data_IF_843601470103
#
_entry.id   IF_843601470103
#
_cell.length_a   1.000
_cell.length_b   1.000
_cell.length_c   1.000
_cell.angle_alpha   90.00
_cell.angle_beta   90.00
_cell.angle_gamma   90.00
#
_symmetry.space_group_name_H-M   'P 1'
#
loop_
_entity.id
_entity.type
_entity.pdbx_description
1 polymer ?
#
# COMPACT_ATOMS: atom_id res chain seq x y z
N UNK A 1 22.12 3.53 -6.08
CA UNK A 1 21.63 4.66 -5.78
C UNK A 1 20.19 4.11 -5.02
N UNK A 2 19.35 5.54 -4.17
CA UNK A 2 18.19 5.24 -3.49
C UNK A 2 17.32 5.42 -4.82
N UNK A 3 16.11 4.33 -4.37
CA UNK A 3 14.94 4.13 -5.25
C UNK A 3 14.02 4.98 -4.98
N UNK A 4 13.10 5.58 -5.74
CA UNK A 4 12.24 6.67 -5.22
C UNK A 4 10.31 5.62 -5.61
N UNK A 5 9.52 5.59 -4.69
CA UNK A 5 8.19 4.94 -4.56
C UNK A 5 7.57 6.25 -4.55
N UNK A 6 6.19 6.53 -5.39
CA UNK A 6 5.31 7.41 -4.84
C UNK A 6 4.21 6.30 -4.39
N UNK A 7 3.32 6.91 -3.62
CA UNK A 7 2.05 6.90 -2.97
C UNK A 7 1.06 6.86 -3.41
N UNK A 8 0.01 6.16 -3.90
CA UNK A 8 -0.88 6.24 -4.53
C UNK A 8 -2.29 6.43 -4.68
N UNK A 9 -2.88 7.16 -4.19
CA UNK A 9 -4.74 6.67 -3.86
C UNK A 9 -5.63 7.17 -4.15
N UNK A 10 -5.69 6.05 -4.73
CA UNK A 10 -7.10 6.27 -6.39
C UNK A 10 -8.36 5.42 -5.89
N UNK A 11 -8.20 4.89 -4.59
CA UNK A 11 -9.85 4.72 -4.36
C UNK A 11 -11.08 5.38 -3.96
N UNK A 12 -10.37 6.70 -3.57
CA UNK A 12 -10.94 8.17 -3.53
C UNK A 12 -10.12 9.03 -3.86
N UNK A 13 -11.02 10.56 -4.07
CA UNK A 13 -10.28 11.58 -4.12
C UNK A 13 -10.60 12.49 -2.98
N UNK A 14 -9.99 13.72 -2.90
CA UNK A 14 -10.19 14.97 -1.96
C UNK A 14 -11.84 15.28 -2.16
N UNK A 15 -12.43 16.07 -1.67
CA UNK A 15 -13.85 16.67 -1.70
C UNK A 15 -13.88 18.00 -2.85
N UNK A 16 -12.69 17.94 -2.57
CA UNK A 16 -12.65 19.32 -3.64
C UNK A 16 -11.69 19.00 -4.82
N UNK A 17 -11.49 17.54 -4.99
CA UNK A 17 -10.30 17.12 -6.17
C UNK A 17 -11.39 17.46 -7.58
N UNK A 18 -10.13 18.26 -8.64
CA UNK A 18 -10.46 18.64 -9.74
C UNK A 18 -11.03 17.20 -11.10
N UNK A 19 -10.74 16.18 -10.10
CA UNK A 19 -11.16 15.44 -11.26
C UNK A 19 -12.61 15.15 -10.71
N UNK A 20 -13.73 15.76 -9.59
CA UNK A 20 -14.78 15.52 -9.63
C UNK A 20 -15.65 16.30 -10.77
N UNK A 21 -14.84 17.75 -10.88
CA UNK A 21 -15.61 18.83 -11.82
C UNK A 21 -15.43 18.07 -13.50
N UNK A 22 -14.28 18.07 -13.74
CA UNK A 22 -13.61 17.65 -14.94
C UNK A 22 -14.43 15.86 -15.22
N UNK A 23 -14.52 15.06 -14.73
CA UNK A 23 -14.76 13.58 -14.24
C UNK A 23 -15.61 13.44 -13.88
N UNK A 24 -17.26 14.16 -13.60
CA UNK A 24 -18.04 13.27 -13.09
C UNK A 24 -18.84 12.44 -12.86
N UNK A 25 -18.57 11.69 -14.14
CA UNK A 25 -18.96 10.16 -14.03
C UNK A 25 -18.43 9.34 -13.54
N UNK A 26 -16.98 9.62 -13.55
CA UNK A 26 -15.89 9.32 -12.87
C UNK A 26 -16.38 8.43 -11.05
N UNK A 27 -16.83 9.43 -10.64
CA UNK A 27 -17.57 9.17 -8.99
C UNK A 27 -18.89 8.01 -9.12
N UNK A 28 -18.66 6.87 -8.11
CA UNK A 28 -19.63 5.98 -7.50
C UNK A 28 -20.88 7.74 -7.07
N UNK A 29 -22.06 7.42 -7.49
CA UNK A 29 -23.02 7.64 -6.88
C UNK A 29 -24.56 6.59 -6.61
N UNK A 30 -24.89 7.68 -5.54
CA UNK A 30 -26.51 7.11 -4.95
C UNK A 30 -27.63 7.17 -5.94
N UNK A 31 -28.61 6.65 -5.30
CA UNK A 31 -29.64 6.77 -6.51
C UNK A 31 -30.43 7.83 -6.48
N UNK A 32 -30.07 8.50 -5.38
CA UNK A 32 -30.43 10.24 -5.28
C UNK A 32 -29.64 10.86 -6.52
N UNK A 33 -28.88 10.50 -7.08
CA UNK A 33 -27.39 11.29 -7.54
C UNK A 33 -26.34 12.02 -6.89
N UNK A 34 -26.30 11.88 -5.61
CA UNK A 34 -25.67 12.16 -4.42
C UNK A 34 -24.11 11.36 -4.65
N UNK A 35 -22.77 12.57 -4.15
CA UNK A 35 -21.23 11.45 -4.55
C UNK A 35 -21.42 10.49 -3.32
N UNK A 36 -21.24 9.21 -3.78
CA UNK A 36 -20.73 8.31 -2.36
C UNK A 36 -19.75 8.20 -1.86
N UNK A 37 -19.51 8.68 -0.56
CA UNK A 37 -18.41 8.55 0.17
C UNK A 37 -17.64 6.90 0.39
N UNK A 38 -16.37 6.76 0.55
CA UNK A 38 -15.51 6.03 0.77
C UNK A 38 -15.98 5.84 2.18
N UNK A 39 -14.63 4.91 2.63
CA UNK A 39 -14.93 4.54 4.35
C UNK A 39 -14.51 5.67 4.65
N UNK A 40 -13.24 6.65 4.81
CA UNK A 40 -12.97 7.50 5.32
C UNK A 40 -13.47 9.24 4.97
N UNK A 41 -15.11 8.41 4.19
CA UNK A 41 -15.90 10.34 3.87
C UNK A 41 -15.35 10.41 2.80
N UNK A 42 -14.13 10.33 2.29
CA UNK A 42 -13.86 10.47 0.62
C UNK A 42 -14.88 10.17 -0.40
N UNK A 43 -15.17 11.24 -1.25
CA UNK A 43 -15.71 10.68 -2.81
C UNK A 43 -15.26 9.46 -3.22
N UNK A 44 -15.96 8.34 -3.50
CA UNK A 44 -15.60 7.54 -4.08
C UNK A 44 -15.22 7.46 -5.57
N UNK A 45 -14.26 6.91 -6.00
CA UNK A 45 -13.83 6.13 -7.37
C UNK A 45 -14.67 5.13 -8.03
N UNK A 46 -15.51 5.35 -9.27
CA UNK A 46 -16.19 4.16 -9.70
C UNK A 46 -15.04 3.36 -10.67
N UNK A 47 -14.89 1.99 -9.86
CA UNK A 47 -13.84 1.55 -11.12
C UNK A 47 -14.53 0.32 -11.70
N UNK A 48 -15.99 0.19 -11.93
CA UNK A 48 -16.66 -0.32 -12.41
C UNK A 48 -16.54 -0.14 -14.17
N UNK A 49 -16.16 1.20 -14.38
CA UNK A 49 -16.02 2.01 -15.74
C UNK A 49 -14.33 1.84 -16.53
N UNK A 50 -14.42 1.07 -17.60
CA UNK A 50 -13.53 0.91 -18.44
C UNK A 50 -12.59 2.41 -18.71
N UNK A 51 -12.77 3.58 -18.81
CA UNK A 51 -12.58 4.83 -19.26
C UNK A 51 -11.91 5.34 -17.88
N UNK A 52 -12.32 5.22 -16.49
CA UNK A 52 -11.21 5.25 -15.22
C UNK A 52 -10.12 4.42 -15.03
N UNK A 53 -10.38 3.48 -15.93
CA UNK A 53 -8.84 2.20 -15.73
C UNK A 53 -7.91 2.87 -16.60
N UNK A 54 -8.39 3.46 -17.88
CA UNK A 54 -7.00 4.17 -18.57
C UNK A 54 -6.88 5.38 -18.30
N UNK A 55 -7.79 6.07 -17.53
CA UNK A 55 -7.25 7.36 -16.84
C UNK A 55 -6.25 7.05 -15.79
N UNK A 56 -6.49 6.21 -15.20
CA UNK A 56 -5.44 5.91 -13.57
C UNK A 56 -4.26 5.37 -14.13
N UNK A 57 -4.37 4.23 -15.70
CA UNK A 57 -3.37 4.28 -16.25
C UNK A 57 -1.97 4.72 -16.92
N UNK A 58 -2.88 5.69 -17.29
CA UNK A 58 -1.90 7.09 -17.96
C UNK A 58 -1.36 7.88 -16.58
N UNK A 59 -1.74 8.20 -15.87
CA UNK A 59 -1.27 8.68 -14.36
C UNK A 59 -0.48 8.16 -14.05
N UNK A 60 -0.21 7.08 -13.68
CA UNK A 60 1.10 5.97 -13.31
C UNK A 60 2.38 5.98 -14.42
N UNK A 61 1.77 6.00 -15.49
CA UNK A 61 2.61 6.29 -16.90
C UNK A 61 3.06 7.26 -16.84
N UNK A 62 2.57 8.26 -17.02
CA UNK A 62 3.38 10.44 -16.62
C UNK A 62 4.22 10.05 -15.44
N UNK A 63 4.49 9.32 -14.43
CA UNK A 63 5.01 9.53 -13.23
C UNK A 63 6.13 9.18 -13.47
N UNK A 64 5.90 7.91 -14.20
CA UNK A 64 7.64 6.89 -14.86
C UNK A 64 8.17 7.22 -15.72
N UNK A 65 7.30 7.78 -16.82
CA UNK A 65 8.15 8.03 -17.96
C UNK A 65 8.59 9.70 -18.16
N UNK A 66 7.73 10.45 -17.51
CA UNK A 66 8.12 11.83 -17.09
C UNK A 66 8.90 12.12 -16.40
N UNK A 67 8.95 11.54 -14.75
CA UNK A 67 10.13 11.55 -14.24
C UNK A 67 10.90 10.53 -13.18
N UNK A 68 10.97 9.47 -13.72
CA UNK A 68 11.61 8.32 -13.60
C UNK A 68 11.39 7.76 -12.23
N UNK A 69 10.57 8.10 -12.00
CA UNK A 69 10.57 7.35 -10.63
C UNK A 69 10.30 5.60 -10.66
N UNK A 70 10.59 4.52 -9.33
CA UNK A 70 10.86 3.43 -9.67
C UNK A 70 9.81 2.51 -8.98
N UNK A 71 8.84 3.44 -8.97
CA UNK A 71 7.54 2.27 -8.53
C UNK A 71 6.41 2.76 -7.50
N UNK A 72 5.52 2.45 -7.35
CA UNK A 72 4.45 2.78 -6.45
C UNK A 72 4.45 2.25 -4.55
N UNK A 73 3.76 2.38 -4.05
CA UNK A 73 3.13 2.00 -3.02
C UNK A 73 1.72 2.51 -3.47
N UNK A 74 0.76 1.63 -3.28
CA UNK A 74 -0.69 1.37 -3.44
C UNK A 74 -1.47 1.06 -2.26
N UNK A 75 -2.23 2.66 -2.08
CA UNK A 75 -3.16 2.50 -1.08
C UNK A 75 -4.52 1.46 -0.95
N UNK A 76 -4.63 0.70 0.06
CA UNK A 76 -5.75 -0.60 -0.23
C UNK A 76 -6.09 -0.60 -1.02
N UNK A 77 -4.86 -1.74 -1.59
CA UNK A 77 -4.98 -2.45 -2.65
C UNK A 77 -6.42 -3.49 -3.02
N UNK A 78 -6.37 -3.75 -1.84
CA UNK A 78 -7.63 -4.48 -2.12
C UNK A 78 -9.19 -4.14 -2.75
N UNK A 79 -9.04 -2.74 -2.58
CA UNK A 79 -10.29 -1.70 -2.86
C UNK A 79 -10.41 -1.83 -3.77
N UNK A 80 -9.25 -1.80 -4.84
CA UNK A 80 -9.60 -1.50 -6.20
C UNK A 80 -9.10 -3.05 -6.98
N UNK A 81 -9.91 -3.62 -8.35
CA UNK A 81 -9.86 -4.54 -8.84
C UNK A 81 -8.61 -5.37 -9.00
N UNK A 82 -8.30 -6.53 -8.95
CA UNK A 82 -6.71 -7.18 -9.20
C UNK A 82 -6.68 -7.00 -10.74
N UNK A 83 -7.72 -7.26 -11.40
CA UNK A 83 -7.40 -6.89 -12.87
C UNK A 83 -6.66 -5.63 -13.33
N UNK A 84 -7.11 -4.55 -12.48
CA UNK A 84 -6.85 -3.01 -12.82
C UNK A 84 -5.18 -3.15 -12.26
N UNK A 85 -4.63 -3.82 -11.27
CA UNK A 85 -3.56 -3.71 -11.20
C UNK A 85 -2.31 -4.45 -12.32
N UNK A 86 -3.04 -6.05 -12.30
CA UNK A 86 -2.41 -6.70 -13.40
C UNK A 86 -1.93 -6.09 -14.12
N UNK A 87 -3.06 -5.50 -15.12
CA UNK A 87 -3.05 -4.33 -16.38
C UNK A 87 -2.18 -3.34 -16.04
N UNK A 88 -2.43 -2.56 -14.78
CA UNK A 88 -1.20 -1.89 -14.97
C UNK A 88 0.26 -2.13 -14.44
N UNK A 89 0.31 -3.17 -13.41
CA UNK A 89 2.06 -3.65 -14.14
C UNK A 89 2.60 -4.13 -15.40
N UNK A 90 1.60 -4.35 -16.42
CA UNK A 90 2.02 -4.77 -17.71
C UNK A 90 2.69 -3.75 -18.45
N UNK A 91 1.48 -2.54 -18.16
CA UNK A 91 1.86 -1.51 -18.69
C UNK A 91 2.79 -0.45 -18.48
N UNK A 92 3.31 -0.37 -16.85
CA UNK A 92 4.30 0.18 -16.32
C UNK A 92 5.74 -0.89 -16.37
N UNK A 93 5.52 -2.09 -16.83
CA UNK A 93 6.84 -2.76 -17.39
C UNK A 93 7.47 -2.35 -18.75
N UNK A 94 6.43 -2.26 -19.44
CA UNK A 94 6.57 -1.80 -20.90
C UNK A 94 7.67 -0.48 -20.98
N UNK A 95 7.20 0.41 -20.02
CA UNK A 95 8.35 1.63 -19.75
C UNK A 95 9.48 1.38 -18.71
N UNK A 96 9.28 0.97 -18.12
CA UNK A 96 10.36 0.13 -17.20
C UNK A 96 10.01 -1.20 -16.34
N UNK A 97 11.11 -2.10 -16.93
CA UNK A 97 10.62 -3.29 -16.06
C UNK A 97 11.32 -3.75 -15.18
N UNK A 98 12.09 -3.13 -14.33
CA UNK A 98 12.34 -3.11 -12.87
C UNK A 98 11.37 -2.02 -12.39
N UNK A 99 10.31 -1.61 -12.56
CA UNK A 99 9.29 -1.10 -11.48
C UNK A 99 9.11 -1.89 -10.20
N UNK A 100 9.08 -1.10 -9.02
CA UNK A 100 8.45 -2.13 -7.88
C UNK A 100 7.11 -1.36 -7.34
N UNK A 101 6.20 -2.71 -6.97
CA UNK A 101 4.94 -1.86 -6.76
C UNK A 101 4.70 -2.56 -5.10
N UNK A 102 4.15 -2.16 -4.26
CA UNK A 102 3.78 -2.74 -3.06
C UNK A 102 2.57 -2.34 -3.06
N UNK A 103 1.82 -3.64 -2.18
CA UNK A 103 0.34 -3.35 -1.60
C UNK A 103 0.47 -2.46 -0.27
N UNK A 104 -0.51 -1.46 -0.19
CA UNK A 104 -1.17 -1.77 0.92
C UNK A 104 -2.52 -2.68 0.92
N UNK A 105 -2.42 -3.83 1.07
CA UNK A 105 -3.45 -4.61 1.48
C UNK A 105 -3.28 -6.21 1.65
N UNK A 106 -3.97 -7.12 1.77
CA UNK A 106 -3.74 -8.68 2.21
C UNK A 106 -4.13 -9.68 1.07
N UNK A 107 -4.54 -9.60 -0.18
CA UNK A 107 -4.82 -10.48 -1.47
C UNK A 107 -3.82 -11.05 -1.45
N UNK A 108 -4.00 -12.41 -1.20
CA UNK A 108 -2.56 -13.38 -1.90
C UNK A 108 -2.01 -12.84 -3.10
N UNK A 109 -3.46 -12.64 -3.61
CA UNK A 109 -3.16 -13.14 -5.73
C UNK A 109 -2.22 -11.86 -5.89
N UNK A 110 -2.45 -10.40 -5.67
CA UNK A 110 -1.67 -8.85 -5.53
C UNK A 110 -0.20 -10.15 -5.78
N UNK A 111 0.36 -10.74 -4.96
CA UNK A 111 1.75 -11.11 -5.26
C UNK A 111 1.94 -11.97 -6.46
N UNK A 112 0.74 -12.89 -7.11
CA UNK A 112 1.25 -13.49 -8.42
C UNK A 112 1.65 -12.68 -9.74
N UNK A 113 0.76 -11.52 -9.82
CA UNK A 113 1.49 -10.73 -11.10
C UNK A 113 1.70 -8.89 -10.92
N UNK A 114 0.99 -8.16 -10.31
CA UNK A 114 0.36 -7.07 -9.77
C UNK A 114 1.57 -6.23 -8.50
N UNK A 115 2.06 -7.20 -7.72
CA UNK A 115 2.69 -6.66 -6.68
C UNK A 115 3.89 -7.40 -6.39
N UNK A 116 5.10 -6.49 -6.22
CA UNK A 116 6.65 -7.58 -5.37
C UNK A 116 6.45 -7.37 -3.82
N UNK A 117 5.46 -6.77 -3.61
CA UNK A 117 5.60 -6.30 -2.37
C UNK A 117 4.22 -6.44 -1.50
N UNK A 118 4.31 -6.54 -0.24
CA UNK A 118 2.54 -5.56 0.54
C UNK A 118 3.40 -6.14 1.88
N UNK A 119 2.82 -5.33 2.84
CA UNK A 119 2.86 -5.22 4.23
C UNK A 119 2.72 -5.97 5.66
N UNK A 120 2.07 -7.36 5.10
CA UNK A 120 2.27 -8.33 5.96
C UNK A 120 0.94 -8.37 7.34
N UNK A 121 0.49 -7.76 7.19
CA UNK A 121 -0.32 -7.32 8.15
C UNK A 121 -0.45 -8.29 9.43
N UNK A 122 -0.41 -8.20 10.49
CA UNK A 122 -1.03 -9.15 10.98
C UNK A 122 -0.85 -8.74 12.97
N UNK A 123 -2.02 -9.17 13.92
CA UNK A 123 -2.14 -8.87 15.10
C UNK A 123 -0.58 -8.96 15.90
N UNK A 124 0.00 -9.90 15.99
CA UNK A 124 1.44 -10.17 16.27
C UNK A 124 2.46 -9.33 16.06
N UNK A 125 2.49 -8.81 14.71
CA UNK A 125 3.16 -7.59 14.51
C UNK A 125 3.24 -6.51 14.68
N UNK A 126 2.04 -6.42 15.44
CA UNK A 126 1.30 -4.92 16.23
C UNK A 126 2.25 -4.49 16.96
N UNK A 127 2.31 -5.79 18.12
CA UNK A 127 2.96 -5.82 19.26
C UNK A 127 3.73 -6.08 19.57
N UNK A 128 4.69 -7.16 19.60
CA UNK A 128 5.93 -7.89 19.11
C UNK A 128 5.92 -8.14 20.67
N UNK A 129 4.90 -8.48 21.30
CA UNK A 129 4.60 -9.34 23.05
C UNK A 129 5.39 -10.91 22.82
N UNK A 130 5.08 -11.73 21.75
CA UNK A 130 4.91 -12.95 21.76
C UNK A 130 5.56 -13.82 21.07
N UNK A 131 6.92 -14.43 21.06
CA UNK A 131 7.90 -14.48 19.98
C UNK A 131 7.66 -15.68 19.28
N UNK A 132 6.27 -16.74 19.99
CA UNK A 132 5.46 -18.34 18.74
C UNK A 132 4.61 -17.43 18.22
N UNK A 133 3.80 -16.39 18.90
CA UNK A 133 2.63 -15.99 17.59
C UNK A 133 3.36 -15.48 16.87
N UNK A 134 4.36 -14.02 16.79
CA UNK A 134 4.83 -14.05 15.86
C UNK A 134 5.73 -14.82 14.75
N UNK A 135 5.90 -16.08 15.30
CA UNK A 135 6.41 -17.15 14.54
C UNK A 135 5.73 -17.83 13.42
N UNK A 136 4.34 -17.87 13.90
CA UNK A 136 3.45 -18.71 13.55
C UNK A 136 2.73 -17.50 12.40
N UNK A 137 2.63 -16.21 12.57
CA UNK A 137 2.04 -15.32 11.66
C UNK A 137 3.32 -15.36 10.81
N UNK A 138 4.50 -15.59 10.86
CA UNK A 138 5.64 -15.27 9.57
C UNK A 138 5.44 -16.68 8.95
N UNK A 139 5.26 -18.10 9.48
CA UNK A 139 5.07 -19.00 9.20
C UNK A 139 4.12 -19.07 7.78
N UNK A 140 2.74 -19.21 8.56
CA UNK A 140 0.91 -18.86 7.94
C UNK A 140 1.53 -18.07 6.77
N UNK A 141 1.87 -16.41 6.94
CA UNK A 141 2.42 -15.66 5.85
C UNK A 141 3.20 -16.48 4.57
N UNK A 142 3.96 -16.60 4.80
CA UNK A 142 5.22 -17.53 4.04
C UNK A 142 4.41 -18.62 3.28
N UNK A 143 4.00 -19.74 3.68
CA UNK A 143 3.31 -20.92 3.47
C UNK A 143 2.31 -20.21 2.44
N UNK A 144 1.27 -19.34 2.78
CA UNK A 144 0.22 -18.70 1.91
C UNK A 144 0.05 -18.01 0.32
N UNK A 145 1.44 -18.25 0.36
CA UNK A 145 1.94 -17.25 -0.91
C UNK A 145 2.88 -18.32 -1.81
N UNK A 146 3.24 -17.55 -3.03
CA UNK A 146 3.46 -18.56 -4.08
C UNK A 146 4.63 -19.37 -3.71
N UNK A 147 5.37 -20.33 -3.54
CA UNK A 147 6.90 -20.78 -3.77
C UNK A 147 6.99 -20.49 -4.57
N UNK A 148 8.16 -19.90 -3.90
CA UNK A 148 9.61 -19.08 -4.65
C UNK A 148 9.88 -17.39 -4.08
N UNK A 149 9.05 -16.88 -3.05
CA UNK A 149 8.88 -15.97 -1.84
C UNK A 149 7.90 -15.54 -1.71
N UNK A 150 6.75 -14.62 -1.14
CA UNK A 150 6.31 -13.47 -1.18
C UNK A 150 7.43 -12.66 -0.23
N UNK A 151 7.33 -11.13 -0.53
CA UNK A 151 8.50 -10.20 0.08
C UNK A 151 7.47 -9.44 0.64
N UNK A 152 7.71 -9.39 1.85
CA UNK A 152 6.92 -8.16 3.06
C UNK A 152 7.70 -7.47 3.38
N UNK A 153 7.13 -6.20 3.08
CA UNK A 153 7.68 -4.90 4.08
C UNK A 153 7.42 -4.90 5.96
N UNK A 154 8.51 -4.62 6.44
CA UNK A 154 8.24 -5.27 7.79
C UNK A 154 8.46 -3.84 8.40
N UNK A 155 7.61 -3.35 8.88
CA UNK A 155 7.47 -2.36 10.13
C UNK A 155 7.26 -2.82 11.33
N UNK A 156 7.78 -1.89 12.29
CA UNK A 156 7.11 -1.45 13.65
C UNK A 156 5.98 -0.40 13.55
N UNK A 157 6.22 0.75 12.90
CA UNK A 157 5.38 1.70 12.76
C UNK A 157 5.20 2.00 11.09
N UNK A 158 4.15 2.89 10.93
CA UNK A 158 3.84 3.71 9.61
C UNK A 158 2.92 4.62 9.86
N UNK A 159 2.99 5.25 8.55
CA UNK A 159 1.62 6.84 8.69
C UNK A 159 0.48 6.66 9.62
N UNK A 160 -0.27 5.54 8.82
CA UNK A 160 -1.63 4.46 9.96
C UNK A 160 -1.31 4.81 11.24
N UNK A 161 -0.33 3.74 11.28
CA UNK A 161 -0.41 3.75 12.74
C UNK A 161 -0.11 5.26 13.77
N UNK A 162 0.85 5.82 13.11
CA UNK A 162 1.25 6.72 13.96
C UNK A 162 0.03 7.89 14.29
N UNK A 163 -1.05 8.47 12.83
CA UNK A 163 -2.28 8.75 13.33
C UNK A 163 -2.98 8.12 14.30
N UNK A 164 -3.21 6.49 13.86
CA UNK A 164 -4.25 5.96 14.93
C UNK A 164 -4.13 6.05 16.59
N UNK A 165 -2.62 5.80 16.39
CA UNK A 165 -2.13 5.96 17.89
C UNK A 165 -1.36 7.24 18.51
N UNK A 166 -1.84 8.08 17.54
CA UNK A 166 -1.37 9.47 18.07
C UNK A 166 -0.10 9.64 19.20
N UNK A 167 -0.27 10.21 19.99
CA UNK A 167 0.81 10.64 21.22
C UNK A 167 1.67 9.11 21.64
N UNK A 168 0.85 7.86 21.55
CA UNK A 168 0.88 6.49 22.35
C UNK A 168 2.12 6.24 21.33
N UNK A 169 2.69 6.73 20.37
CA UNK A 169 3.58 6.24 19.59
C UNK A 169 4.85 4.61 19.93
N UNK A 170 5.03 3.78 19.08
CA UNK A 170 5.66 2.68 19.95
C UNK A 170 6.93 3.00 21.09
N UNK A 171 7.57 4.50 19.40
CA UNK A 171 8.95 4.51 20.18
C UNK A 171 8.93 4.95 21.30
N UNK A 172 8.00 5.94 21.95
CA UNK A 172 7.64 6.63 23.06
C UNK A 172 7.13 5.62 24.43
N UNK A 173 6.58 4.72 23.82
CA UNK A 173 6.17 3.50 24.90
C UNK A 173 6.47 2.72 25.00
N UNK A 174 7.44 1.78 24.16
CA UNK A 174 8.45 1.02 24.42
C UNK A 174 9.64 0.87 24.91
N UNK A 175 10.41 2.59 24.80
CA UNK A 175 11.35 2.32 24.94
C UNK A 175 12.97 1.84 23.92
N UNK A 176 13.75 2.73 24.25
CA UNK A 176 15.18 2.32 23.41
C UNK A 176 15.76 1.00 23.10
N UNK A 177 15.21 0.53 24.37
CA UNK A 177 15.91 -0.82 24.26
C UNK A 177 14.96 -2.30 23.47
N UNK A 178 13.93 -1.86 23.57
CA UNK A 178 12.55 -2.84 22.78
C UNK A 178 12.64 -2.46 21.60
N UNK A 179 12.67 -1.15 21.25
CA UNK A 179 12.26 -0.37 19.74
C UNK A 179 14.26 -0.93 19.12
N UNK A 180 14.87 -1.32 19.48
CA UNK A 180 16.45 -1.66 18.71
C UNK A 180 16.43 -3.38 18.68
N UNK A 181 15.02 -4.20 19.78
CA UNK A 181 15.42 -5.51 19.34
C UNK A 181 14.69 -5.83 18.43
N UNK A 182 12.95 -5.08 18.02
CA UNK A 182 12.02 -5.44 17.43
C UNK A 182 13.15 -4.97 15.62
N UNK A 183 13.47 -3.68 16.01
CA UNK A 183 14.25 -2.93 14.69
C UNK A 183 15.28 -4.50 14.35
N UNK A 184 16.03 -5.34 15.18
CA UNK A 184 17.24 -6.05 14.81
C UNK A 184 16.11 -7.19 14.84
N UNK A 185 15.01 -7.53 14.82
CA UNK A 185 14.20 -8.64 14.52
C UNK A 185 13.68 -8.26 13.11
N UNK A 186 13.17 -7.00 12.67
CA UNK A 186 12.83 -6.71 11.62
C UNK A 186 13.49 -6.63 9.96
N UNK A 187 14.83 -6.43 10.67
CA UNK A 187 15.72 -6.38 9.50
C UNK A 187 16.51 -8.23 9.14
N UNK A 188 16.16 -8.79 10.04
CA UNK A 188 17.07 -9.92 9.88
C UNK A 188 15.55 -11.56 9.84
N UNK A 189 13.95 -10.99 10.15
CA UNK A 189 13.13 -12.06 10.12
C UNK A 189 13.20 -12.49 8.46
N UNK A 190 13.60 -12.34 7.56
CA UNK A 190 13.56 -12.05 6.09
C UNK A 190 12.18 -11.00 5.38
N UNK A 191 12.44 -10.79 4.30
CA UNK A 191 11.38 -9.61 3.96
C UNK A 191 12.26 -8.31 3.74
N UNK A 192 11.68 -7.08 3.59
CA UNK A 192 12.54 -5.37 3.74
C UNK A 192 11.84 -4.81 4.89
N UNK A 193 12.93 -4.77 5.28
CA UNK A 193 12.75 -4.14 6.74
C UNK A 193 12.56 -2.31 6.27
N UNK A 194 11.59 -2.01 7.23
CA UNK A 194 11.79 -0.53 6.78
C UNK A 194 11.56 0.32 8.01
N UNK A 195 11.89 2.02 8.03
CA UNK A 195 12.26 2.80 8.75
C UNK A 195 11.28 3.74 8.04
N UNK A 196 10.87 4.48 9.23
CA UNK A 196 9.89 5.80 8.58
C UNK A 196 10.94 7.40 9.13
N UNK A 197 11.16 8.06 7.93
CA UNK A 197 10.94 9.47 8.51
C UNK A 197 10.20 10.05 9.17
N UNK A 198 11.12 10.54 10.41
CA UNK A 198 10.21 11.28 11.63
C UNK A 198 9.61 12.37 10.29
N UNK A 199 8.29 13.03 10.22
CA UNK A 199 8.06 14.14 9.60
C UNK A 199 8.39 15.45 10.81
N UNK A 200 9.05 15.90 10.39
CA UNK A 200 9.07 17.03 11.69
C UNK A 200 7.76 18.19 11.03
N UNK A 201 6.83 17.87 12.28
CA UNK A 201 5.95 18.92 12.71
C UNK A 201 6.62 19.80 13.22
#
# INVERSE_FOLDING_TARGET
GLRVLLDIVYLHCGPGAVLIERHPAFMKRDEKGNLKLAKWGFPAIDFSKPEVHDYFWRNMEMWVRDFDIDGYRCDVSDGIPLAFWEKARERLEAIKPDIGMLAEGTRKEDQLKAFDLDYGWGAAFKTWDNAAAIRTLWETQHAARPIGGAKFVRFIENHDYVEDEGLNRLDKAWGVPRVNAVLAALFTLGGFGTVIGRCAR
#
